data_IF_850017199195
#
_entry.id   IF_850017199195
#
_cell.length_a   1.000
_cell.length_b   1.000
_cell.length_c   1.000
_cell.angle_alpha   90.00
_cell.angle_beta   90.00
_cell.angle_gamma   90.00
#
_symmetry.space_group_name_H-M   'P 1'
#
loop_
_entity.id
_entity.type
_entity.pdbx_description
1 polymer ?
#
# COMPACT_ATOMS: atom_id res chain seq x y z
N UNK A 1 -9.65 -17.38 0.31
CA UNK A 1 -9.91 -17.29 -0.66
C UNK A 1 -10.34 -18.95 -1.73
N UNK A 2 -10.90 -18.78 -2.79
CA UNK A 2 -11.15 -20.07 -3.95
C UNK A 2 -10.99 -19.65 -5.09
N UNK A 3 -11.13 -20.31 -5.95
CA UNK A 3 -10.70 -20.64 -7.08
C UNK A 3 -12.34 -19.53 -7.88
N UNK A 4 -11.35 -18.90 -8.40
CA UNK A 4 -12.41 -17.29 -8.98
C UNK A 4 -12.59 -16.05 -8.52
N UNK A 5 -12.14 -16.60 -6.87
CA UNK A 5 -11.62 -14.63 -6.03
C UNK A 5 -10.80 -14.19 -7.35
N UNK A 6 -10.88 -12.87 -6.33
CA UNK A 6 -10.38 -11.91 -7.13
C UNK A 6 -9.39 -11.85 -6.03
N UNK A 7 -7.61 -11.78 -6.30
CA UNK A 7 -6.81 -11.34 -5.26
C UNK A 7 -5.92 -10.40 -5.66
N UNK A 8 -5.56 -9.52 -4.80
CA UNK A 8 -4.29 -8.57 -5.12
C UNK A 8 -3.39 -8.78 -3.96
N UNK A 9 -1.70 -8.95 -4.89
CA UNK A 9 -0.43 -9.04 -4.05
C UNK A 9 -0.15 -7.97 -4.11
N UNK A 10 0.29 -7.44 -2.93
CA UNK A 10 1.20 -6.27 -1.88
C UNK A 10 2.45 -5.84 -2.67
N UNK A 11 3.41 -5.40 -2.01
CA UNK A 11 5.12 -5.14 -2.15
C UNK A 11 5.68 -5.91 -1.53
N UNK A 12 4.69 -7.42 -0.74
CA UNK A 12 5.79 -8.40 -0.48
C UNK A 12 5.20 -9.68 -0.21
N UNK A 13 5.58 -10.78 -0.66
CA UNK A 13 5.65 -11.98 -0.17
C UNK A 13 5.35 -13.16 0.13
N UNK A 14 6.22 -12.95 1.50
CA UNK A 14 7.20 -13.69 2.26
C UNK A 14 7.13 -12.83 3.53
N UNK A 15 7.83 -13.91 4.62
CA UNK A 15 8.42 -12.66 6.06
C UNK A 15 8.52 -14.38 6.96
N UNK A 16 9.49 -14.42 8.27
CA UNK A 16 9.94 -15.34 8.94
C UNK A 16 8.59 -15.94 9.29
N UNK A 17 7.37 -15.49 9.87
CA UNK A 17 6.26 -15.58 9.92
C UNK A 17 5.83 -16.29 11.80
N UNK A 18 7.58 -16.33 12.38
CA UNK A 18 7.46 -16.26 13.84
C UNK A 18 8.00 -15.20 14.55
N UNK A 19 8.49 -14.36 14.02
CA UNK A 19 8.60 -12.59 14.51
C UNK A 19 7.61 -11.82 15.16
N UNK A 20 7.47 -10.89 16.27
CA UNK A 20 6.41 -10.48 16.99
C UNK A 20 5.84 -9.36 16.08
N UNK A 21 6.70 -9.05 14.94
CA UNK A 21 5.81 -8.10 13.87
C UNK A 21 5.09 -8.77 13.51
N UNK A 22 5.44 -10.36 12.77
CA UNK A 22 4.49 -11.19 11.74
C UNK A 22 3.21 -11.62 12.63
N UNK A 23 3.78 -11.80 13.90
CA UNK A 23 2.36 -12.22 14.78
C UNK A 23 1.75 -11.26 14.92
N UNK A 24 1.80 -10.08 14.85
CA UNK A 24 1.13 -8.57 15.25
C UNK A 24 0.24 -8.54 13.61
N UNK A 25 0.89 -9.18 12.49
CA UNK A 25 -0.14 -8.47 11.63
C UNK A 25 1.06 -6.89 10.73
N UNK A 26 2.08 -7.22 11.27
CA UNK A 26 2.82 -6.04 10.96
C UNK A 26 4.34 -6.44 10.23
N UNK A 27 3.85 -7.55 9.59
CA UNK A 27 5.16 -8.00 8.05
C UNK A 27 5.83 -7.61 7.40
N UNK A 28 5.24 -6.15 7.24
CA UNK A 28 6.27 -4.73 6.64
C UNK A 28 7.86 -4.35 7.45
N UNK A 29 7.33 -4.92 9.06
CA UNK A 29 8.63 -4.74 9.78
C UNK A 29 9.41 -5.85 10.05
N UNK A 30 9.18 -6.80 9.70
CA UNK A 30 9.66 -7.78 9.94
C UNK A 30 11.58 -7.37 9.33
N UNK A 31 12.39 -8.48 9.92
CA UNK A 31 13.57 -8.29 8.88
C UNK A 31 14.07 -9.24 8.08
N UNK A 32 13.50 -10.32 7.93
CA UNK A 32 13.07 -11.06 6.77
C UNK A 32 11.94 -11.00 6.08
N UNK A 33 11.93 -9.96 5.69
CA UNK A 33 10.65 -9.42 4.98
C UNK A 33 11.06 -10.08 3.27
N UNK A 34 10.42 -10.62 2.36
CA UNK A 34 10.22 -11.22 1.20
C UNK A 34 9.45 -10.00 0.26
N UNK A 35 10.53 -9.28 -0.63
CA UNK A 35 9.84 -8.20 -1.39
C UNK A 35 9.08 -9.38 -2.97
N UNK A 36 8.05 -8.60 -3.18
CA UNK A 36 6.96 -9.09 -4.32
C UNK A 36 8.15 -9.16 -5.71
N UNK A 37 9.21 -8.56 -5.81
CA UNK A 37 10.57 -8.87 -6.95
C UNK A 37 11.67 -8.33 -6.60
N UNK A 38 12.45 -9.00 -6.75
CA UNK A 38 14.37 -8.23 -6.96
C UNK A 38 15.08 -9.19 -5.60
N UNK A 39 13.80 -9.89 -5.01
CA UNK A 39 14.50 -10.65 -3.83
C UNK A 39 14.55 -12.16 -4.34
N UNK A 40 15.12 -12.89 -2.82
CA UNK A 40 14.78 -13.90 -2.75
C UNK A 40 14.21 -14.81 -1.90
N UNK A 41 13.52 -15.39 -2.82
CA UNK A 41 11.69 -16.61 -2.56
C UNK A 41 13.10 -17.60 -1.07
N UNK A 42 11.65 -18.28 -0.19
CA UNK A 42 12.44 -19.10 0.90
C UNK A 42 13.15 -20.27 0.13
N UNK A 43 12.83 -20.63 -0.97
CA UNK A 43 13.35 -22.09 -2.32
C UNK A 43 14.90 -21.57 -2.81
N UNK A 44 15.56 -20.06 -2.57
CA UNK A 44 16.39 -19.62 -3.05
C UNK A 44 15.86 -19.14 -4.47
N UNK A 45 14.57 -19.00 -4.66
CA UNK A 45 14.75 -18.35 -5.99
C UNK A 45 14.43 -17.45 -6.11
N UNK A 46 14.51 -16.33 -7.35
CA UNK A 46 14.34 -14.81 -7.53
C UNK A 46 13.04 -14.96 -8.11
N UNK A 47 11.97 -13.90 -6.74
CA UNK A 47 10.49 -12.88 -7.11
C UNK A 47 11.44 -12.13 -8.40
N UNK A 48 9.43 -12.41 -9.31
CA UNK A 48 9.22 -11.83 -10.46
C UNK A 48 8.01 -11.08 -10.04
N UNK A 49 8.18 -9.51 -10.19
CA UNK A 49 6.56 -8.77 -10.10
C UNK A 49 5.53 -9.13 -10.85
N UNK A 50 4.25 -8.12 -10.51
CA UNK A 50 3.34 -8.38 -11.53
C UNK A 50 3.65 -8.18 -13.12
N UNK A 51 4.49 -7.97 -13.27
CA UNK A 51 4.17 -7.33 -15.24
C UNK A 51 4.66 -8.86 -15.96
N UNK A 52 3.93 -9.83 -15.49
CA UNK A 52 3.72 -10.93 -16.20
C UNK A 52 2.25 -11.45 -16.24
N UNK A 53 2.14 -12.46 -16.86
CA UNK A 53 0.62 -13.15 -17.20
C UNK A 53 0.09 -13.94 -16.03
N UNK A 54 1.07 -14.29 -14.69
CA UNK A 54 0.90 -15.01 -13.87
C UNK A 54 2.03 -14.56 -12.35
N UNK A 55 1.64 -14.56 -11.49
CA UNK A 55 2.42 -15.27 -10.16
C UNK A 55 1.53 -15.72 -9.32
N UNK A 56 2.50 -16.39 -8.37
CA UNK A 56 2.21 -17.55 -7.13
C UNK A 56 2.48 -16.82 -5.91
N UNK A 57 1.77 -16.69 -5.10
CA UNK A 57 1.98 -16.07 -3.74
C UNK A 57 0.68 -17.18 -2.29
N UNK A 58 1.46 -17.48 -1.28
CA UNK A 58 0.84 -18.46 -0.45
C UNK A 58 -0.04 -17.41 0.39
N UNK A 59 0.77 -16.47 1.55
CA UNK A 59 0.25 -15.51 2.68
C UNK A 59 -0.14 -14.28 2.03
N UNK A 60 0.23 -13.68 1.31
CA UNK A 60 0.58 -12.34 0.98
C UNK A 60 -0.39 -11.45 0.27
N UNK A 61 -1.53 -12.87 -0.25
CA UNK A 61 -2.62 -11.97 -0.81
C UNK A 61 -4.14 -11.37 -0.01
N UNK A 62 -4.22 -10.51 -0.29
CA UNK A 62 -5.59 -9.81 -0.21
C UNK A 62 -6.67 -9.75 -0.99
N UNK A 63 -7.73 -9.91 -0.38
CA UNK A 63 -9.11 -10.13 -1.20
C UNK A 63 -9.74 -8.42 -1.52
N UNK A 64 -9.69 -8.65 -2.79
CA UNK A 64 -10.46 -7.96 -3.19
C UNK A 64 -11.66 -7.13 -3.21
N UNK A 65 -12.00 -6.11 -2.44
CA UNK A 65 -13.96 -5.60 -2.45
C UNK A 65 -14.34 -5.82 -3.76
N UNK A 66 -15.62 -6.09 -3.55
CA UNK A 66 -15.83 -6.33 -5.40
C UNK A 66 -16.96 -5.11 -5.99
N UNK A 67 -17.12 -4.10 -4.98
CA UNK A 67 -17.19 -2.89 -5.32
C UNK A 67 -16.13 -2.30 -6.25
N UNK A 68 -14.87 -2.19 -5.95
CA UNK A 68 -13.87 -1.55 -6.52
C UNK A 68 -13.12 -2.37 -8.07
N UNK A 69 -13.09 -1.44 -9.10
CA UNK A 69 -12.74 -2.10 -10.28
C UNK A 69 -11.38 -2.51 -9.79
N UNK A 70 -10.74 -3.83 -10.18
CA UNK A 70 -9.62 -4.57 -9.86
C UNK A 70 -8.80 -3.74 -9.73
N UNK A 71 -7.70 -2.90 -11.69
CA UNK A 71 -6.93 -2.26 -11.82
C UNK A 71 -6.97 -1.43 -11.07
N UNK A 72 -8.22 -0.52 -10.43
CA UNK A 72 -8.18 0.71 -9.23
C UNK A 72 -7.38 0.13 -7.85
N UNK A 73 -7.70 -1.24 -7.83
CA UNK A 73 -7.54 -1.82 -6.38
C UNK A 73 -5.77 -2.44 -6.18
N UNK A 74 -5.67 -2.76 -7.23
CA UNK A 74 -4.20 -3.49 -7.97
C UNK A 74 -3.00 -2.29 -7.95
N UNK A 75 -3.43 -0.90 -8.29
CA UNK A 75 -2.46 -0.25 -8.61
C UNK A 75 -2.37 1.13 -7.26
N UNK A 76 -3.66 1.03 -6.21
CA UNK A 76 -3.86 1.74 -5.43
C UNK A 76 -3.25 1.39 -3.96
N UNK A 77 -3.90 0.12 -3.73
CA UNK A 77 -3.50 -0.33 -2.71
C UNK A 77 -1.87 -0.38 -1.49
N UNK A 78 -1.33 -0.52 -2.76
CA UNK A 78 0.15 0.05 -1.83
C UNK A 78 0.54 1.42 -1.76
N UNK A 79 0.01 2.42 -2.33
CA UNK A 79 -0.24 3.65 -1.80
C UNK A 79 -0.88 4.06 -1.02
N UNK A 80 -1.86 3.08 -0.70
CA UNK A 80 -3.12 3.51 0.15
C UNK A 80 -2.68 2.82 1.51
N UNK A 81 -2.31 1.98 1.79
CA UNK A 81 -1.54 1.25 3.20
C UNK A 81 -0.50 2.07 3.19
N UNK A 82 0.20 2.61 2.58
CA UNK A 82 1.81 3.60 2.83
C UNK A 82 1.39 4.98 3.47
N UNK A 83 -0.23 5.53 2.85
CA UNK A 83 -0.61 6.78 3.32
C UNK A 83 -1.55 6.48 4.62
N UNK A 84 -2.59 5.52 4.67
CA UNK A 84 -3.10 5.23 5.40
C UNK A 84 -2.83 4.55 6.88
N UNK A 85 -1.33 3.93 6.47
CA UNK A 85 -0.39 3.24 8.03
C UNK A 85 0.03 4.69 8.92
N UNK A 86 0.42 5.67 8.46
CA UNK A 86 1.50 6.71 9.19
C UNK A 86 0.13 7.77 9.74
N UNK A 87 -1.40 7.98 8.65
CA UNK A 87 -2.22 8.76 9.35
C UNK A 87 -3.13 8.33 10.38
N UNK A 88 -2.94 7.08 10.62
CA UNK A 88 -3.71 6.31 11.50
C UNK A 88 -2.89 5.95 12.41
N UNK A 89 -1.48 5.82 12.84
CA UNK A 89 -0.94 5.66 13.69
C UNK A 89 -0.24 6.79 14.40
N UNK A 90 -0.17 7.89 13.92
CA UNK A 90 0.39 9.03 14.35
C UNK A 90 -0.98 9.70 14.74
N UNK A 91 -2.03 9.52 14.59
CA UNK A 91 -3.61 9.89 14.97
C UNK A 91 -3.74 11.23 14.40
N UNK A 92 -3.61 11.16 13.11
CA UNK A 92 -3.47 12.64 11.98
C UNK A 92 -4.59 12.40 11.03
N UNK A 93 -5.80 11.38 11.42
CA UNK A 93 -7.00 11.00 11.06
C UNK A 93 -8.04 11.64 11.72
N UNK A 94 -7.86 12.35 12.68
CA UNK A 94 -8.80 13.14 14.03
C UNK A 94 -9.19 14.59 13.13
N UNK A 95 -10.58 14.27 13.04
CA UNK A 95 -11.23 15.55 12.60
C UNK A 95 -11.05 16.97 13.40
N UNK A 96 -10.56 18.55 12.80
CA UNK A 96 -10.17 19.14 13.08
C UNK A 96 -8.44 19.48 13.52
N UNK A 97 -7.78 18.24 13.02
CA UNK A 97 -5.95 18.30 12.73
C UNK A 97 -6.10 19.18 11.40
N UNK A 98 -4.69 19.59 11.40
CA UNK A 98 -3.96 20.03 9.86
C UNK A 98 -3.26 19.47 9.72
N UNK A 99 -3.13 18.78 8.21
CA UNK A 99 -2.13 18.18 8.04
C UNK A 99 -1.51 18.78 6.66
N UNK A 100 0.56 18.85 6.76
CA UNK A 100 1.05 19.27 5.35
C UNK A 100 0.93 17.78 4.54
N UNK A 101 0.92 18.01 3.43
CA UNK A 101 1.46 17.17 2.25
C UNK A 101 2.57 17.76 1.33
N UNK A 102 3.86 17.05 0.96
CA UNK A 102 4.57 17.24 0.34
C UNK A 102 4.72 17.15 -1.03
N UNK A 103 4.88 17.54 -2.03
CA UNK A 103 4.76 17.02 -3.57
C UNK A 103 3.14 16.35 -4.14
N UNK A 104 2.81 16.38 -4.77
CA UNK A 104 1.23 16.09 -5.12
C UNK A 104 1.43 14.94 -6.72
N UNK A 105 2.21 13.70 -6.38
CA UNK A 105 2.25 12.66 -6.94
C UNK A 105 1.16 11.85 -6.79
N UNK A 106 1.44 10.08 -7.02
CA UNK A 106 0.45 9.09 -6.61
C UNK A 106 0.00 9.51 -4.84
N UNK A 107 1.08 9.10 -4.34
CA UNK A 107 0.85 8.88 -3.11
C UNK A 107 0.43 10.40 -2.70
N UNK A 108 0.65 11.52 -3.03
CA UNK A 108 0.64 12.88 -2.14
C UNK A 108 -0.97 13.33 -2.13
N UNK A 109 -1.44 12.93 -3.75
CA UNK A 109 -3.02 12.85 -4.11
C UNK A 109 -3.91 11.71 -3.10
N UNK A 110 -3.19 10.44 -2.80
CA UNK A 110 -4.24 9.59 -1.83
C UNK A 110 -4.06 10.24 -0.67
N UNK A 111 -2.84 10.75 0.05
CA UNK A 111 -2.50 11.52 1.02
C UNK A 111 -3.96 12.86 1.26
N UNK A 112 -3.96 13.56 0.60
CA UNK A 112 -5.28 15.00 0.22
C UNK A 112 -6.55 14.12 0.33
N UNK A 113 -6.75 12.89 -0.62
CA UNK A 113 -7.90 12.31 -0.64
C UNK A 113 -8.35 11.71 1.08
N UNK A 114 -7.51 10.78 1.32
CA UNK A 114 -7.82 10.40 3.10
C UNK A 114 -7.80 11.31 4.43
N UNK A 115 -6.80 12.37 4.30
CA UNK A 115 -7.22 13.24 5.15
C UNK A 115 -8.59 14.46 4.79
N UNK A 116 -8.91 14.40 3.76
CA UNK A 116 -10.34 15.37 3.15
C UNK A 116 -11.34 14.06 3.80
N UNK A 117 -11.44 12.91 3.83
CA UNK A 117 -12.46 11.69 4.47
C UNK A 117 -12.21 12.03 5.79
N UNK A 118 -10.98 11.57 6.21
CA UNK A 118 -11.10 11.63 8.09
C UNK A 118 -11.73 13.28 8.48
N UNK A 119 -12.20 14.40 7.63
CA UNK A 119 -11.90 15.74 8.13
C UNK A 119 -11.26 16.40 8.43
N UNK A 120 -9.50 16.32 8.09
CA UNK A 120 -8.60 17.32 8.40
C UNK A 120 -8.64 18.46 7.22
N UNK A 121 -7.64 19.63 7.66
CA UNK A 121 -7.48 20.34 6.93
C UNK A 121 -6.17 19.93 6.40
N UNK A 122 -6.33 20.37 5.15
CA UNK A 122 -5.28 20.13 4.26
C UNK A 122 -4.23 21.17 3.57
N UNK A 123 -3.52 21.18 3.18
CA UNK A 123 -2.28 22.07 2.91
C UNK A 123 -1.42 21.40 1.57
N UNK A 124 -1.29 21.52 0.60
CA UNK A 124 -0.08 21.03 0.18
C UNK A 124 0.92 22.03 -0.62
N UNK A 125 2.11 21.19 -0.34
CA UNK A 125 3.37 22.23 -0.29
C UNK A 125 3.82 21.34 -1.86
N UNK A 126 4.04 22.32 -2.67
CA UNK A 126 4.92 22.28 -4.06
C UNK A 126 5.90 23.01 -4.45
N UNK A 127 7.15 22.61 -5.65
CA UNK A 127 8.19 23.33 -5.88
C UNK A 127 7.58 23.75 -7.07
N UNK A 128 5.91 23.11 -8.22
CA UNK A 128 5.85 23.40 -9.13
C UNK A 128 4.46 24.63 -8.65
N UNK A 129 4.63 25.43 -9.61
CA UNK A 129 2.83 26.79 -9.31
C UNK A 129 1.96 25.28 -10.04
N UNK A 130 1.78 24.97 -11.03
CA UNK A 130 1.33 23.52 -11.54
C UNK A 130 0.68 22.60 -10.88
N UNK A 131 0.05 22.27 -10.08
CA UNK A 131 -0.30 21.45 -9.01
C UNK A 131 -0.28 20.00 -10.50
N UNK A 132 0.54 18.91 -10.63
CA UNK A 132 0.53 17.94 -10.89
C UNK A 132 -1.24 17.46 -11.34
N UNK A 133 -1.94 18.00 -11.45
CA UNK A 133 -3.46 17.81 -11.98
C UNK A 133 -3.89 17.78 -13.46
N UNK A 134 -2.90 17.58 -14.05
CA UNK A 134 -3.57 17.70 -15.30
C UNK A 134 -2.52 16.51 -16.59
N UNK A 135 -3.07 15.36 -16.20
CA UNK A 135 -3.27 13.97 -17.12
C UNK A 135 -4.43 13.58 -15.88
#
# INVERSE_FOLDING_TARGET
>A
MTVGDKAAIGCMVGGCDKCDDCTKGLESYCRDTILTYNYIYHDGTRTYGGYSDWIVAEEHCGEVPGYIAHGLWCATSMCWITVYSPLKYYGLNEPGKHLGVVGLGGLGHLAVKFAKAFGVKVTVISTSPQGEGSH
#
